data_IF_512627699523
#
_entry.id   IF_512627699523
#
_cell.length_a   1.000
_cell.length_b   1.000
_cell.length_c   1.000
_cell.angle_alpha   90.00
_cell.angle_beta   90.00
_cell.angle_gamma   90.00
#
_symmetry.space_group_name_H-M   'P 1'
#
loop_
_entity.id
_entity.type
_entity.pdbx_description
1 polymer ?
#
# COMPACT_ATOMS: atom_id res chain seq x y z
N UNK A 1 2.78 23.56 4.89
CA UNK A 1 2.04 22.02 4.80
C UNK A 1 0.82 21.42 5.21
N UNK A 2 -0.45 22.07 4.81
CA UNK A 2 -1.73 21.98 5.43
C UNK A 2 -2.10 20.74 4.46
N UNK A 3 -1.59 20.58 3.21
CA UNK A 3 -2.68 19.99 2.30
C UNK A 3 -2.03 18.42 2.20
N UNK A 4 -0.84 17.49 3.02
CA UNK A 4 -0.57 16.47 2.72
C UNK A 4 -1.97 16.13 3.85
N UNK A 5 -1.96 16.22 5.00
CA UNK A 5 -3.06 15.33 5.97
C UNK A 5 -4.09 15.47 5.53
N UNK A 6 -4.92 15.98 4.58
CA UNK A 6 -6.33 15.83 3.92
C UNK A 6 -6.25 15.49 2.90
N UNK A 7 -5.15 15.09 2.01
CA UNK A 7 -5.05 14.21 0.95
C UNK A 7 -4.87 12.51 1.32
N UNK A 8 -3.91 12.55 2.62
CA UNK A 8 -3.67 11.42 3.15
C UNK A 8 -5.39 10.75 3.67
N UNK A 9 -6.20 11.59 4.42
CA UNK A 9 -7.11 11.02 4.97
C UNK A 9 -8.30 10.47 2.85
N UNK A 10 -8.57 11.19 2.52
CA UNK A 10 -9.00 10.70 1.48
C UNK A 10 -8.70 10.03 0.96
N UNK A 11 -7.39 9.79 0.54
CA UNK A 11 -7.15 8.60 -0.18
C UNK A 11 -6.79 7.41 0.57
N UNK A 12 -6.81 7.24 1.90
CA UNK A 12 -6.83 6.05 2.67
C UNK A 12 -8.49 5.43 2.49
N UNK A 13 -9.17 6.02 1.73
CA UNK A 13 -10.30 5.29 1.84
C UNK A 13 -10.75 4.48 0.13
N UNK A 14 -9.25 5.00 -0.58
CA UNK A 14 -9.72 4.77 -2.15
C UNK A 14 -8.61 3.68 -2.01
N UNK A 15 -7.17 3.57 -1.38
CA UNK A 15 -6.21 3.23 -1.93
C UNK A 15 -6.52 1.97 -1.13
N UNK A 16 -6.55 1.56 -0.17
CA UNK A 16 -6.73 -0.18 0.10
C UNK A 16 -7.79 -0.80 -1.00
N UNK A 17 -8.33 -0.62 -1.90
CA UNK A 17 -9.13 -1.05 -2.83
C UNK A 17 -8.28 -1.23 -4.05
N UNK A 18 -8.13 0.41 -4.89
CA UNK A 18 -7.37 0.46 -6.43
C UNK A 18 -5.87 0.14 -6.01
N UNK A 19 -5.40 -0.02 -5.17
CA UNK A 19 -3.89 -0.32 -4.89
C UNK A 19 -3.62 -1.91 -5.20
N UNK A 20 -4.09 -2.61 -4.22
CA UNK A 20 -4.07 -4.48 -5.03
C UNK A 20 -4.69 -3.84 -6.57
N UNK A 21 -5.71 -3.76 -6.78
CA UNK A 21 -6.52 -4.18 -8.07
C UNK A 21 -5.31 -3.05 -8.96
N UNK A 22 -4.83 -2.65 -9.11
CA UNK A 22 -3.52 -1.69 -9.57
C UNK A 22 -2.39 -2.36 -9.99
N UNK A 23 -2.24 -3.41 -8.62
CA UNK A 23 -0.78 -4.05 -8.75
C UNK A 23 -1.32 -5.51 -10.00
N UNK A 24 -2.50 -6.07 -9.84
CA UNK A 24 -2.69 -6.73 -10.71
C UNK A 24 -3.40 -7.01 -11.83
N UNK A 25 -3.78 -5.28 -12.30
CA UNK A 25 -4.47 -4.91 -13.29
C UNK A 25 -4.02 -4.45 -14.16
N UNK A 26 -2.89 -3.10 -13.10
CA UNK A 26 -1.99 -1.88 -13.74
C UNK A 26 -1.42 -2.04 -15.19
N UNK A 27 -0.50 -3.31 -14.95
CA UNK A 27 0.28 -3.86 -15.87
C UNK A 27 -0.98 -3.90 -17.20
N UNK A 28 -1.71 -4.20 -17.03
CA UNK A 28 -2.60 -4.12 -18.88
C UNK A 28 -2.84 -2.60 -19.28
N UNK A 29 -2.62 -1.59 -18.50
CA UNK A 29 -2.54 -0.20 -18.79
C UNK A 29 -1.18 -0.16 -19.64
N UNK A 30 -0.18 -0.77 -19.05
CA UNK A 30 1.17 -1.13 -20.24
C UNK A 30 1.03 -2.02 -21.63
N UNK A 31 0.57 -2.59 -21.65
CA UNK A 31 0.53 -3.51 -23.05
C UNK A 31 0.83 -4.75 -22.33
N UNK A 32 1.53 -4.89 -20.69
CA UNK A 32 2.14 -5.99 -20.50
C UNK A 32 1.10 -7.18 -20.55
N UNK A 33 1.40 -8.81 -20.73
CA UNK A 33 0.24 -10.06 -20.94
C UNK A 33 0.25 -9.95 -19.52
N UNK A 34 -1.21 -10.35 -19.29
CA UNK A 34 -2.07 -11.10 -18.10
C UNK A 34 -1.85 -12.61 -18.08
N UNK A 35 -2.00 -13.10 -16.89
CA UNK A 35 -1.85 -14.40 -16.67
C UNK A 35 -2.85 -14.72 -15.84
N UNK A 36 -2.94 -16.25 -15.03
CA UNK A 36 -3.44 -16.69 -13.73
C UNK A 36 -3.61 -15.87 -12.23
N UNK A 37 -2.14 -14.95 -12.44
CA UNK A 37 -2.36 -14.34 -11.42
C UNK A 37 -3.38 -13.46 -11.42
N UNK A 38 -3.64 -12.81 -12.21
CA UNK A 38 -4.64 -11.53 -12.48
C UNK A 38 -6.19 -12.47 -11.78
N UNK A 39 -6.29 -13.72 -12.42
CA UNK A 39 -7.46 -14.23 -12.37
C UNK A 39 -7.80 -14.44 -10.40
N UNK A 40 -6.45 -15.15 -10.50
CA UNK A 40 -6.59 -15.22 -8.60
C UNK A 40 -6.30 -14.27 -7.56
N UNK A 41 -5.80 -13.16 -8.12
CA UNK A 41 -5.87 -12.09 -7.84
C UNK A 41 -7.29 -11.21 -7.54
N UNK A 42 -8.26 -11.51 -7.98
CA UNK A 42 -9.45 -10.69 -7.40
C UNK A 42 -9.98 -11.20 -6.43
N UNK A 43 -9.77 -12.78 -6.38
CA UNK A 43 -10.03 -13.70 -4.53
C UNK A 43 -9.34 -12.79 -3.83
N UNK A 44 -8.02 -12.86 -3.96
CA UNK A 44 -6.81 -12.55 -3.10
C UNK A 44 -6.83 -10.75 -2.24
N UNK A 45 -7.78 -9.98 -3.22
CA UNK A 45 -7.92 -8.39 -3.11
C UNK A 45 -8.80 -8.30 -2.11
N UNK A 46 -10.13 -8.72 -1.64
CA UNK A 46 -10.42 -8.98 -0.21
C UNK A 46 -9.45 -9.15 0.80
N UNK A 47 -8.61 -10.12 0.91
CA UNK A 47 -7.84 -10.39 2.09
C UNK A 47 -6.50 -9.56 2.08
N UNK A 48 -5.86 -8.85 1.27
CA UNK A 48 -5.27 -7.55 1.25
C UNK A 48 -6.08 -6.08 1.56
N UNK A 49 -6.93 -5.70 1.03
CA UNK A 49 -7.94 -5.01 1.18
C UNK A 49 -8.58 -4.49 2.72
N UNK A 50 -9.26 -5.63 2.83
CA UNK A 50 -9.68 -5.15 4.13
C UNK A 50 -8.60 -5.10 5.39
N UNK A 51 -7.78 -6.30 5.49
CA UNK A 51 -6.62 -5.75 6.40
C UNK A 51 -5.96 -4.12 6.56
N UNK A 52 -6.05 -3.78 4.76
CA UNK A 52 -5.20 -2.26 5.10
C UNK A 52 -6.48 -1.28 5.60
N UNK A 53 -7.55 -1.33 5.54
CA UNK A 53 -8.42 -0.30 6.43
C UNK A 53 -8.12 -0.32 7.83
N UNK A 54 -7.56 -1.35 8.59
CA UNK A 54 -7.41 -1.38 9.80
C UNK A 54 -6.25 -0.60 10.30
N UNK A 55 -5.32 0.34 9.88
CA UNK A 55 -4.98 1.66 10.48
C UNK A 55 -5.57 2.89 10.28
N UNK A 56 -5.96 3.42 9.36
CA UNK A 56 -7.58 4.25 8.88
C UNK A 56 -8.47 4.39 9.71
N UNK A 57 -9.16 3.09 10.11
CA UNK A 57 -9.96 2.91 10.86
C UNK A 57 -10.13 3.55 12.30
N UNK A 58 -8.56 2.88 12.81
CA UNK A 58 -8.28 3.42 14.06
C UNK A 58 -8.07 4.51 14.38
N UNK A 59 -7.38 5.26 13.47
CA UNK A 59 -6.78 6.52 13.64
C UNK A 59 -8.06 7.51 13.04
N UNK A 60 -8.89 7.36 12.75
CA UNK A 60 -10.20 7.87 12.06
C UNK A 60 -11.38 8.02 13.04
N UNK A 61 -11.57 6.75 13.80
CA UNK A 61 -12.68 6.99 15.14
C UNK A 61 -12.04 7.13 16.41
N UNK A 62 -10.75 7.92 16.53
CA UNK A 62 -10.12 7.92 18.05
C UNK A 62 -10.08 9.96 17.64
N UNK A 63 -11.04 10.66 17.85
CA UNK A 63 -10.47 12.19 17.77
C UNK A 63 -9.37 12.53 18.49
N UNK A 64 -8.45 12.12 19.70
CA UNK A 64 -7.78 12.47 20.68
C UNK A 64 -6.66 11.94 20.35
N UNK A 65 -5.97 10.94 19.17
CA UNK A 65 -5.39 10.07 18.77
C UNK A 65 -5.09 11.06 17.36
N UNK A 66 -5.84 12.01 16.79
CA UNK A 66 -6.01 12.88 15.83
C UNK A 66 -5.28 14.07 16.02
N UNK A 67 -4.52 14.44 17.18
CA UNK A 67 -4.06 15.70 17.90
C UNK A 67 -2.99 15.10 18.04
N UNK A 68 -2.13 14.30 18.00
CA UNK A 68 -0.91 14.19 18.16
C UNK A 68 -0.30 14.00 16.71
N UNK A 69 0.81 15.05 16.65
CA UNK A 69 1.60 15.71 15.75
C UNK A 69 2.81 14.66 14.88
N UNK A 70 2.69 14.26 15.96
CA UNK A 70 4.22 12.85 16.06
C UNK A 70 3.81 11.62 15.59
N UNK A 71 2.47 11.42 15.57
CA UNK A 71 1.61 10.17 15.11
C UNK A 71 1.40 9.92 13.82
N UNK A 72 1.00 11.18 13.59
CA UNK A 72 0.66 11.83 12.39
C UNK A 72 1.72 11.51 11.29
N UNK A 73 3.00 11.89 11.81
CA UNK A 73 4.09 12.05 10.53
C UNK A 73 4.87 10.54 10.56
N UNK A 74 4.23 10.24 11.18
CA UNK A 74 5.21 8.32 11.37
C UNK A 74 4.16 7.76 10.19
N UNK A 75 2.74 8.11 10.59
CA UNK A 75 1.81 7.42 9.49
C UNK A 75 1.76 7.50 8.55
N UNK A 76 1.77 8.99 7.94
CA UNK A 76 1.55 9.66 6.82
C UNK A 76 2.99 9.08 5.43
N UNK A 77 4.18 8.83 6.74
CA UNK A 77 5.26 8.57 6.10
C UNK A 77 5.18 7.14 5.29
N UNK A 78 4.68 5.99 6.15
CA UNK A 78 4.64 4.59 5.88
C UNK A 78 3.41 4.52 5.43
N UNK A 79 2.37 5.50 4.89
CA UNK A 79 1.32 5.75 3.97
C UNK A 79 2.08 5.77 2.65
N UNK A 80 2.60 6.89 2.28
CA UNK A 80 3.59 7.32 1.17
C UNK A 80 4.59 6.37 0.95
N UNK A 81 4.96 5.54 1.75
CA UNK A 81 5.74 3.78 1.31
C UNK A 81 5.05 3.29 0.86
N UNK A 82 4.33 2.69 1.35
CA UNK A 82 3.87 2.00 1.26
C UNK A 82 2.88 1.76 -0.56
N UNK A 83 2.28 2.98 -0.56
CA UNK A 83 1.99 3.16 -2.10
C UNK A 83 2.63 3.35 -3.14
N UNK A 84 4.30 4.03 -2.63
CA UNK A 84 4.76 4.19 -3.32
C UNK A 84 5.08 2.67 -4.13
N UNK A 85 5.52 1.36 -3.07
CA UNK A 85 5.65 0.47 -2.91
C UNK A 85 4.69 -0.62 -3.68
N UNK A 86 3.19 -0.25 -3.99
CA UNK A 86 2.48 -0.77 -4.30
C UNK A 86 2.77 -0.49 -5.97
N UNK A 87 2.61 0.78 -6.14
CA UNK A 87 3.14 1.33 -7.51
C UNK A 87 4.79 0.46 -8.10
N UNK A 88 5.48 0.35 -7.89
CA UNK A 88 6.78 -0.55 -7.65
C UNK A 88 6.34 -2.00 -8.24
N UNK A 89 5.55 -2.45 -7.42
CA UNK A 89 5.01 -3.59 -7.55
C UNK A 89 4.45 -4.27 -8.77
N UNK A 90 3.27 -2.79 -9.15
CA UNK A 90 2.53 -2.87 -10.45
C UNK A 90 3.72 -2.86 -11.74
N UNK A 91 4.79 -2.44 -11.66
CA UNK A 91 5.49 -1.90 -12.24
C UNK A 91 6.78 -3.67 -12.95
N UNK A 92 6.48 -4.06 -11.57
CA UNK A 92 7.98 -5.46 -11.53
C UNK A 92 6.76 -6.50 -11.53
N UNK A 93 5.62 -6.87 -11.33
CA UNK A 93 5.01 -8.06 -10.99
C UNK A 93 5.10 -8.15 -12.48
N UNK A 94 5.74 -10.33 -12.42
CA UNK A 94 5.87 -11.02 -13.86
C UNK A 94 4.97 -12.00 -13.51
N UNK A 95 4.12 -12.16 -14.72
CA UNK A 95 2.71 -12.93 -14.94
C UNK A 95 3.05 -13.46 -16.23
N UNK A 96 2.37 -14.19 -17.04
CA UNK A 96 2.30 -15.01 -18.47
C UNK A 96 0.86 -15.73 -18.99
N UNK A 97 0.88 -16.45 -17.63
CA UNK A 97 -0.05 -17.79 -17.71
C UNK A 97 0.58 -18.49 -18.53
N UNK A 98 0.13 -19.08 -20.19
CA UNK A 98 0.65 -20.14 -21.25
C UNK A 98 1.58 -18.88 -21.62
N UNK A 99 1.79 -17.82 -21.51
CA UNK A 99 3.15 -17.68 -22.52
C UNK A 99 4.38 -17.14 -21.47
N UNK A 100 5.07 -16.69 -22.03
CA UNK A 100 6.51 -16.64 -21.16
C UNK A 100 6.07 -15.25 -19.97
N UNK A 101 6.38 -15.52 -18.76
CA UNK A 101 6.03 -14.46 -17.80
C UNK A 101 6.83 -13.12 -17.99
N UNK A 102 6.23 -12.21 -18.08
CA UNK A 102 6.85 -10.76 -17.84
C UNK A 102 5.88 -9.89 -16.93
N UNK A 103 7.04 -8.59 -16.71
CA UNK A 103 6.41 -7.27 -16.22
C UNK A 103 5.99 -6.37 -16.71
N UNK A 104 5.97 -4.97 -16.49
CA UNK A 104 6.20 -4.21 -17.14
C UNK A 104 7.25 -3.26 -17.94
N UNK A 105 8.10 -3.79 -16.43
CA UNK A 105 9.61 -3.30 -16.87
C UNK A 105 10.58 -4.34 -17.84
N UNK A 106 10.09 -5.83 -17.68
CA UNK A 106 10.98 -6.63 -18.28
C UNK A 106 10.51 -6.78 -19.86
N UNK A 107 8.91 -6.45 -20.36
CA UNK A 107 7.94 -6.07 -21.51
C UNK A 107 8.45 -5.29 -22.39
N UNK A 108 8.95 -4.05 -21.27
CA UNK A 108 9.48 -2.71 -22.29
C UNK A 108 10.82 -2.54 -22.51
N UNK A 109 11.77 -4.22 -21.98
CA UNK A 109 12.92 -4.43 -22.64
C UNK A 109 13.95 -3.56 -21.27
N UNK A 110 13.60 -2.98 -20.42
CA UNK A 110 14.05 -2.07 -19.52
C UNK A 110 14.93 -2.82 -18.43
N UNK A 111 14.05 -4.30 -18.30
CA UNK A 111 15.18 -4.82 -17.54
C UNK A 111 15.02 -6.06 -17.60
N UNK A 112 15.69 -7.32 -16.91
CA UNK A 112 15.76 -9.05 -17.20
C UNK A 112 14.34 -9.12 -16.60
N UNK A 113 13.83 -10.63 -16.46
CA UNK A 113 12.51 -10.83 -15.89
C UNK A 113 13.05 -11.36 -14.24
N UNK A 114 14.32 -11.81 -13.76
CA UNK A 114 15.09 -12.15 -13.14
C UNK A 114 15.20 -10.65 -12.06
N UNK A 115 15.91 -9.73 -12.51
CA UNK A 115 15.64 -8.37 -12.11
C UNK A 115 13.99 -8.02 -11.17
N UNK A 116 13.09 -8.22 -12.19
CA UNK A 116 12.09 -7.54 -12.59
C UNK A 116 11.53 -8.34 -10.45
N UNK A 117 11.81 -9.74 -10.59
CA UNK A 117 10.88 -10.68 -10.09
C UNK A 117 11.39 -10.29 -8.49
N UNK A 118 13.04 -9.84 -8.46
CA UNK A 118 13.49 -9.22 -6.96
C UNK A 118 13.19 -7.86 -6.68
N UNK A 119 13.17 -6.80 -8.02
CA UNK A 119 12.00 -5.78 -7.10
C UNK A 119 11.00 -5.90 -6.52
N UNK A 120 10.25 -7.32 -7.18
CA UNK A 120 8.46 -6.92 -6.89
C UNK A 120 9.06 -7.91 -5.21
N UNK A 121 9.96 -8.99 -5.43
CA UNK A 121 9.75 -9.08 -3.78
C UNK A 121 10.66 -8.24 -2.63
N UNK A 122 11.50 -7.76 -3.43
CA UNK A 122 11.74 -6.41 -2.39
C UNK A 122 10.48 -5.32 -1.97
N UNK A 123 10.01 -4.78 -3.13
CA UNK A 123 8.73 -3.82 -3.07
C UNK A 123 8.04 -4.61 -2.27
N UNK A 124 7.75 -5.38 -1.99
CA UNK A 124 6.18 -6.18 -1.40
C UNK A 124 6.75 -6.46 -0.08
N UNK A 125 8.25 -6.39 0.44
CA UNK A 125 8.64 -6.73 1.67
C UNK A 125 8.61 -5.40 2.23
N UNK A 126 9.39 -4.37 1.89
CA UNK A 126 9.25 -3.14 2.56
C UNK A 126 7.55 -2.45 2.55
N UNK A 127 6.65 -2.37 1.77
CA UNK A 127 5.36 -2.52 1.76
C UNK A 127 4.71 -3.31 2.50
N UNK A 128 5.50 -4.60 3.27
CA UNK A 128 4.75 -5.33 4.53
C UNK A 128 5.40 -4.67 6.05
N UNK A 129 6.50 -4.14 5.67
CA UNK A 129 6.99 -3.31 6.95
C UNK A 129 6.45 -2.09 6.70
N UNK A 130 6.20 -1.28 6.01
CA UNK A 130 5.58 0.12 5.98
C UNK A 130 3.93 0.10 6.21
N UNK A 131 3.13 -1.23 5.76
CA UNK A 131 2.13 -1.44 6.90
C UNK A 131 2.18 -1.60 8.05
N UNK A 132 3.08 -2.34 8.46
CA UNK A 132 3.76 -2.63 10.09
C UNK A 132 3.81 -1.80 10.42
N UNK A 133 4.67 -0.52 10.21
CA UNK A 133 4.77 1.03 10.97
C UNK A 133 3.45 2.24 10.50
N UNK A 134 2.34 1.66 9.66
CA UNK A 134 1.08 2.33 10.09
C UNK A 134 0.20 1.40 11.10
N UNK A 135 0.19 0.36 11.25
CA UNK A 135 -0.77 -0.28 12.76
C UNK A 135 -0.16 0.28 13.90
N UNK A 136 1.60 -0.04 14.01
CA UNK A 136 2.46 0.67 14.86
C UNK A 136 1.96 2.08 15.10
N UNK A 137 2.04 2.88 14.19
CA UNK A 137 1.51 4.42 14.27
C UNK A 137 0.57 4.24 14.80
N UNK A 138 -0.55 4.02 14.31
CA UNK A 138 -1.99 3.97 14.76
C UNK A 138 -1.72 3.16 16.37
N UNK A 139 -1.68 2.57 16.97
CA UNK A 139 -1.68 2.13 17.95
C UNK A 139 -1.02 2.96 18.82
N UNK A 140 0.13 3.68 18.57
CA UNK A 140 0.76 4.01 19.34
C UNK A 140 0.19 5.60 19.76
N UNK A 141 -0.18 6.59 18.57
CA UNK A 141 -1.66 7.17 18.71
C UNK A 141 -2.62 6.96 19.54
N UNK A 142 -3.50 5.98 19.66
CA UNK A 142 -4.46 5.48 20.35
C UNK A 142 -3.57 5.91 22.05
N UNK A 143 -2.52 5.06 22.49
CA UNK A 143 -2.19 4.94 23.83
C UNK A 143 -1.64 6.15 24.39
N UNK A 144 -0.83 7.09 23.55
CA UNK A 144 -0.78 8.39 23.73
C UNK A 144 -1.76 9.46 24.36
N UNK A 145 -2.72 9.53 23.42
CA UNK A 145 -3.89 10.02 23.55
C UNK A 145 -4.81 9.71 24.79
N UNK A 146 -4.50 8.41 25.71
CA UNK A 146 -5.36 8.28 26.65
C UNK A 146 -4.46 8.55 27.68
N UNK A 147 -2.84 8.68 27.61
CA UNK A 147 -2.22 9.08 28.68
C UNK A 147 -2.08 10.51 29.00
N UNK A 148 -3.13 11.62 28.44
CA UNK A 148 -3.61 12.96 28.58
C UNK A 148 -4.82 13.25 29.10
N UNK A 149 -4.45 13.51 30.80
CA UNK A 149 -5.60 13.64 31.19
C UNK A 149 -6.99 15.01 30.29
N UNK A 150 -8.26 14.69 30.51
CA UNK A 150 -9.00 15.75 29.69
C UNK A 150 -8.91 17.45 30.08
N UNK A 151 -8.62 18.02 29.30
CA UNK A 151 -8.04 19.43 30.00
C UNK A 151 -9.72 20.19 29.93
N UNK A 152 -10.16 20.06 31.40
CA UNK A 152 -11.52 21.05 31.55
C UNK A 152 -11.34 22.03 31.09
#
# INVERSE_FOLDING_TARGET
MRLSGRFVRVFHWIAPLVLPLLVLYGREIFGAPSGWIAAFGLILVPFVAVPMYVPPIIVLFDRDARATRHTRRMYNVASYVLWAMFLIMMLTLTDGGDSAAQSVLSHGGLITADASMALFVFAAGVAVIAYIGQVIAAVVGITEARRVPPRM
#
